data_IF_714109275537
#
_entry.id   IF_714109275537
#
_cell.length_a   1.000
_cell.length_b   1.000
_cell.length_c   1.000
_cell.angle_alpha   90.00
_cell.angle_beta   90.00
_cell.angle_gamma   90.00
#
_symmetry.space_group_name_H-M   'P 1'
#
loop_
_entity.id
_entity.type
_entity.pdbx_description
1 polymer ?
#
# COMPACT_ATOMS: atom_id res chain seq x y z
N UNK A 1 -3.65 0.00 18.27
CA UNK A 1 -4.60 0.48 16.78
C UNK A 1 -5.60 0.88 17.58
N UNK A 2 -6.57 1.29 16.39
CA UNK A 2 -7.77 1.82 17.25
C UNK A 2 -8.98 1.09 18.23
N UNK A 3 -9.05 0.20 17.90
CA UNK A 3 -10.11 -1.03 19.04
C UNK A 3 -9.22 -1.10 19.78
N UNK A 4 -7.91 -1.17 20.24
CA UNK A 4 -7.42 -1.30 21.10
C UNK A 4 -7.43 -0.22 22.33
N UNK A 5 -7.60 0.68 21.55
CA UNK A 5 -7.36 2.24 22.58
C UNK A 5 -8.62 2.66 22.69
N UNK A 6 -9.51 2.68 21.87
CA UNK A 6 -11.21 2.18 22.86
C UNK A 6 -11.50 1.01 23.48
N UNK A 7 -11.54 0.13 23.70
CA UNK A 7 -10.75 -0.80 24.91
C UNK A 7 -10.58 -0.48 26.18
N UNK A 8 -9.65 0.19 25.87
CA UNK A 8 -8.71 0.89 26.93
C UNK A 8 -9.50 2.02 27.63
N UNK A 9 -10.46 2.40 26.69
CA UNK A 9 -11.51 3.61 27.33
C UNK A 9 -12.12 3.36 27.97
N UNK A 10 -12.97 2.17 27.99
CA UNK A 10 -14.02 1.06 28.10
C UNK A 10 -15.22 0.66 27.12
N UNK A 11 -14.76 1.65 25.57
CA UNK A 11 -15.39 1.18 24.74
C UNK A 11 -15.21 -0.43 24.10
N UNK A 12 -16.56 -1.02 23.72
CA UNK A 12 -16.49 -2.36 23.53
C UNK A 12 -17.27 -2.53 22.06
N UNK A 13 -16.62 -3.23 21.00
CA UNK A 13 -16.68 -3.57 19.38
C UNK A 13 -17.13 -2.07 19.34
N UNK A 14 -16.39 -1.30 18.73
CA UNK A 14 -16.62 0.62 17.74
C UNK A 14 -16.50 0.19 16.42
N UNK A 15 -15.98 -0.42 15.77
CA UNK A 15 -15.48 -1.16 14.29
C UNK A 15 -15.99 -2.59 13.91
N UNK A 16 -16.21 -2.90 12.89
CA UNK A 16 -16.59 -3.70 11.96
C UNK A 16 -15.31 -3.66 11.04
N UNK A 17 -14.63 -4.91 11.00
CA UNK A 17 -13.63 -4.86 9.81
C UNK A 17 -14.07 -5.34 8.69
N UNK A 18 -13.34 -5.07 7.75
CA UNK A 18 -13.75 -5.55 6.56
C UNK A 18 -13.12 -7.16 6.04
N UNK A 19 -14.28 -7.99 5.87
CA UNK A 19 -13.43 -9.20 4.97
C UNK A 19 -12.48 -9.45 3.39
N UNK A 20 -11.96 -10.09 3.87
CA UNK A 20 -10.98 -9.70 2.48
C UNK A 20 -11.51 -10.97 1.65
N UNK A 21 -12.60 -11.84 1.71
CA UNK A 21 -12.54 -12.84 0.75
C UNK A 21 -13.53 -12.31 -0.09
N UNK A 22 -13.39 -12.57 -1.12
CA UNK A 22 -14.52 -11.84 -2.69
C UNK A 22 -13.88 -10.62 -2.88
N UNK A 23 -13.10 -9.87 -2.15
CA UNK A 23 -13.33 -8.56 -2.65
C UNK A 23 -11.55 -8.75 -3.78
N UNK A 24 -11.46 -7.79 -4.73
CA UNK A 24 -10.65 -7.48 -5.71
C UNK A 24 -9.35 -6.65 -5.00
N UNK A 25 -8.03 -7.72 -5.22
CA UNK A 25 -7.33 -7.16 -5.16
C UNK A 25 -5.91 -6.90 -6.29
N UNK A 26 -6.13 -5.29 -6.64
CA UNK A 26 -5.24 -5.13 -7.75
C UNK A 26 -3.49 -5.02 -7.30
N UNK A 27 -3.13 -5.82 -8.09
CA UNK A 27 -1.32 -5.75 -7.79
C UNK A 27 -0.80 -4.88 -9.10
N UNK A 28 -0.35 -3.82 -9.15
CA UNK A 28 0.95 -3.24 -9.73
C UNK A 28 1.81 -3.52 -9.83
N UNK A 29 2.63 -4.14 -11.26
CA UNK A 29 3.51 -4.46 -11.41
C UNK A 29 3.64 -6.14 -10.64
N UNK A 30 4.27 -7.14 -11.39
CA UNK A 30 3.87 -8.51 -10.73
C UNK A 30 5.33 -9.05 -11.15
N UNK A 31 6.38 -8.25 -10.18
CA UNK A 31 7.92 -8.83 -9.75
C UNK A 31 7.96 -9.92 -8.44
N UNK A 32 8.69 -10.19 -8.31
CA UNK A 32 9.22 -10.79 -6.56
C UNK A 32 8.21 -10.69 -5.82
N UNK A 33 8.09 -9.03 -5.17
CA UNK A 33 7.32 -8.81 -4.12
C UNK A 33 5.59 -8.87 -4.87
N UNK A 34 5.26 -8.22 -5.78
CA UNK A 34 3.91 -8.16 -6.37
C UNK A 34 3.86 -9.33 -6.54
N UNK A 35 4.43 -10.51 -7.11
CA UNK A 35 3.92 -12.18 -6.74
C UNK A 35 3.65 -12.47 -6.19
N UNK A 36 4.52 -12.07 -4.97
CA UNK A 36 4.31 -12.82 -3.21
C UNK A 36 2.59 -12.43 -2.77
N UNK A 37 2.57 -11.39 -3.01
CA UNK A 37 1.49 -10.33 -2.35
C UNK A 37 0.43 -11.14 -3.42
N UNK A 38 0.28 -11.23 -4.02
CA UNK A 38 -0.94 -11.80 -5.14
C UNK A 38 -1.12 -13.56 -4.52
N UNK A 39 -0.44 -14.38 -4.11
CA UNK A 39 -0.09 -15.56 -3.68
C UNK A 39 -1.06 -15.57 -2.24
N UNK A 40 -0.52 -14.28 -1.73
CA UNK A 40 -0.75 -14.46 -0.24
C UNK A 40 -2.57 -13.78 -0.52
N UNK A 41 -3.36 -12.70 -1.44
CA UNK A 41 -4.06 -12.42 -1.68
C UNK A 41 -5.07 -13.53 -2.01
N UNK A 42 -4.63 -14.19 -2.88
CA UNK A 42 -5.26 -15.74 -3.27
C UNK A 42 -6.04 -16.62 -1.81
N UNK A 43 -4.60 -16.84 -1.18
CA UNK A 43 -4.83 -17.58 -0.10
C UNK A 43 -5.87 -17.05 0.78
N UNK A 44 -6.04 -15.70 1.16
CA UNK A 44 -7.20 -15.02 1.99
C UNK A 44 -8.22 -15.01 1.16
N UNK A 45 -8.74 -15.79 -0.23
CA UNK A 45 -10.13 -15.70 -0.70
C UNK A 45 -10.24 -14.47 -1.87
N UNK A 46 -9.22 -13.36 -2.28
CA UNK A 46 -9.37 -12.48 -2.83
C UNK A 46 -9.44 -12.98 -4.61
N UNK A 47 -10.21 -11.91 -5.07
CA UNK A 47 -10.19 -12.25 -6.84
C UNK A 47 -8.50 -11.38 -6.78
N UNK A 48 -7.65 -11.92 -7.52
CA UNK A 48 -6.51 -11.04 -7.82
C UNK A 48 -6.19 -10.66 -9.30
N UNK A 49 -6.32 -9.41 -9.35
CA UNK A 49 -6.18 -8.78 -10.80
C UNK A 49 -4.95 -8.23 -11.03
N UNK A 50 -4.17 -8.67 -11.84
CA UNK A 50 -2.46 -7.83 -12.52
C UNK A 50 -2.93 -6.74 -13.34
N UNK A 51 -2.01 -5.58 -12.72
CA UNK A 51 -1.53 -4.94 -13.84
C UNK A 51 0.28 -4.57 -14.47
N UNK A 52 0.65 -4.03 -15.23
CA UNK A 52 1.81 -3.36 -15.63
C UNK A 52 2.34 -3.72 -16.77
N UNK A 53 3.86 -3.56 -17.24
CA UNK A 53 4.08 -3.61 -18.54
C UNK A 53 3.68 -5.26 -19.31
N UNK A 54 3.98 -5.89 -20.39
CA UNK A 54 3.88 -6.70 -20.91
C UNK A 54 4.62 -8.26 -20.38
N UNK A 55 5.88 -8.10 -19.75
CA UNK A 55 6.36 -8.79 -19.51
C UNK A 55 6.22 -9.09 -17.90
N UNK A 56 5.33 -7.89 -17.26
CA UNK A 56 5.07 -8.46 -15.95
C UNK A 56 3.43 -9.31 -15.95
N UNK A 57 2.39 -8.49 -17.01
CA UNK A 57 1.55 -9.58 -17.23
C UNK A 57 1.36 -10.54 -17.76
N UNK A 58 2.65 -11.11 -18.53
CA UNK A 58 2.64 -12.64 -18.77
C UNK A 58 3.25 -13.38 -17.63
N UNK A 59 4.00 -12.85 -16.83
CA UNK A 59 4.17 -13.54 -15.60
C UNK A 59 3.25 -13.93 -14.35
N UNK A 60 2.26 -13.26 -15.12
CA UNK A 60 0.67 -13.18 -13.74
C UNK A 60 0.33 -14.36 -14.44
N UNK A 61 0.02 -14.29 -15.65
CA UNK A 61 -0.88 -15.32 -16.27
C UNK A 61 0.01 -16.44 -16.64
N UNK A 62 0.54 -16.41 -16.55
CA UNK A 62 1.75 -18.35 -16.50
C UNK A 62 1.58 -18.58 -14.76
N UNK A 63 1.50 -17.82 -14.08
CA UNK A 63 1.03 -18.25 -12.71
C UNK A 63 -0.40 -18.49 -12.01
N UNK A 64 -1.02 -17.94 -13.30
CA UNK A 64 -2.64 -18.16 -13.22
C UNK A 64 -3.62 -17.08 -13.02
N UNK A 65 -2.94 -15.96 -12.52
CA UNK A 65 -3.77 -14.85 -12.00
C UNK A 65 -4.23 -13.87 -13.37
N UNK A 66 -5.23 -13.45 -13.10
CA UNK A 66 -6.23 -12.49 -14.02
C UNK A 66 -5.48 -11.13 -14.21
N UNK A 67 -4.98 -10.42 -15.82
CA UNK A 67 -5.08 -9.34 -15.79
C UNK A 67 -6.31 -8.55 -16.02
N UNK A 68 -5.90 -7.37 -16.17
CA UNK A 68 -7.24 -5.99 -16.18
C UNK A 68 -7.08 -6.05 -17.71
N UNK A 69 -7.80 -6.21 -18.15
CA UNK A 69 -8.90 -5.75 -19.92
C UNK A 69 -8.24 -4.01 -19.91
N UNK A 70 -7.64 -3.30 -19.02
CA UNK A 70 -7.12 -1.36 -19.36
C UNK A 70 -7.16 -1.69 -17.97
N UNK A 71 -6.30 -0.42 -18.17
CA UNK A 71 -5.24 0.63 -16.85
C UNK A 71 -7.26 1.23 -15.56
N UNK A 72 -7.41 1.50 -17.00
CA UNK A 72 -9.00 2.00 -16.34
C UNK A 72 -9.81 0.98 -15.63
N UNK A 73 -9.89 -0.22 -16.17
CA UNK A 73 -10.47 -1.15 -15.39
C UNK A 73 -9.62 -1.45 -14.20
N UNK A 74 -8.33 -1.71 -14.56
CA UNK A 74 -7.61 -2.06 -13.01
C UNK A 74 -8.22 -1.26 -11.64
N UNK A 75 -8.09 0.02 -12.14
CA UNK A 75 -8.28 0.58 -11.19
C UNK A 75 -9.63 0.73 -10.16
N UNK A 76 -11.06 0.26 -11.46
CA UNK A 76 -12.19 0.62 -11.55
C UNK A 76 -12.69 -0.36 -10.08
N UNK A 77 -12.08 -1.72 -10.33
CA UNK A 77 -12.32 -2.36 -9.82
C UNK A 77 -11.29 -3.24 -8.25
N UNK A 78 -10.32 -2.71 -8.50
CA UNK A 78 -9.45 -2.85 -7.53
C UNK A 78 -10.71 -2.38 -5.62
N UNK A 79 -10.53 -3.62 -4.54
CA UNK A 79 -11.00 -2.85 -3.60
C UNK A 79 -9.70 -2.68 -2.78
N UNK A 80 -9.02 -3.30 -2.78
CA UNK A 80 -7.59 -3.07 -2.41
C UNK A 80 -6.49 -3.11 -3.63
N UNK A 81 -5.95 -2.13 -3.51
CA UNK A 81 -4.69 -1.62 -4.52
C UNK A 81 -3.58 -1.30 -4.23
N UNK A 82 -2.66 -2.78 -4.62
CA UNK A 82 -1.08 -2.34 -4.09
C UNK A 82 0.12 -2.28 -4.85
N UNK A 83 0.44 -1.28 -4.88
CA UNK A 83 2.20 -1.12 -5.88
C UNK A 83 3.13 -1.30 -5.39
N UNK A 84 4.08 -2.33 -6.53
CA UNK A 84 5.28 -2.84 -6.71
C UNK A 84 5.89 -2.70 -7.51
N UNK A 85 5.60 -1.34 -7.86
CA UNK A 85 6.83 -0.56 -9.32
C UNK A 85 8.08 -0.10 -8.63
N UNK A 86 9.33 -0.39 -9.23
CA UNK A 86 10.69 -0.07 -8.82
C UNK A 86 10.07 1.78 -8.96
N UNK A 87 11.23 1.91 -8.41
CA UNK A 87 11.58 3.53 -8.08
C UNK A 87 12.39 3.90 -9.31
N UNK A 88 12.41 5.12 -9.99
CA UNK A 88 13.09 5.47 -10.82
C UNK A 88 12.04 6.49 -12.06
N UNK A 89 12.51 7.01 -12.97
CA UNK A 89 12.43 8.28 -14.40
C UNK A 89 11.50 7.68 -14.69
N UNK A 90 11.31 6.17 -15.17
CA UNK A 90 10.63 6.04 -15.84
C UNK A 90 8.75 5.71 -15.25
N UNK A 91 8.88 5.58 -13.74
CA UNK A 91 7.88 5.32 -12.66
C UNK A 91 7.34 6.19 -11.80
N UNK A 92 8.22 7.27 -12.26
CA UNK A 92 7.63 9.13 -11.42
C UNK A 92 5.83 8.89 -12.21
N UNK A 93 5.25 9.97 -11.64
CA UNK A 93 3.83 9.92 -11.60
C UNK A 93 2.84 9.15 -11.96
N UNK A 94 3.43 7.55 -12.38
CA UNK A 94 2.98 6.86 -13.33
C UNK A 94 1.53 6.53 -12.90
N UNK A 95 1.44 6.56 -11.69
CA UNK A 95 -0.57 6.67 -11.26
C UNK A 95 -0.67 7.69 -10.91
N UNK A 96 -1.87 8.57 -11.71
CA UNK A 96 -1.90 10.07 -11.53
C UNK A 96 -3.31 9.66 -10.73
N UNK A 97 -3.71 11.43 -10.73
CA UNK A 97 -4.95 11.68 -10.25
C UNK A 97 -6.44 11.27 -10.96
N UNK A 98 -6.01 10.50 -12.09
CA UNK A 98 -7.31 10.24 -12.73
C UNK A 98 -7.51 8.94 -12.25
N UNK A 99 -6.51 7.92 -12.58
CA UNK A 99 -6.26 6.66 -12.50
C UNK A 99 -6.99 6.47 -10.50
N UNK A 100 -6.34 7.17 -9.53
CA UNK A 100 -6.64 7.30 -7.75
C UNK A 100 -8.79 7.40 -8.09
N UNK A 101 -8.76 8.96 -9.19
CA UNK A 101 -10.13 9.33 -9.15
C UNK A 101 -11.37 7.91 -9.37
N UNK A 102 -10.90 7.21 -10.28
CA UNK A 102 -11.86 5.94 -10.55
C UNK A 102 -11.89 4.44 -9.70
N UNK A 103 -10.78 4.88 -8.51
CA UNK A 103 -10.96 3.74 -7.59
C UNK A 103 -12.02 4.26 -6.86
N UNK A 104 -12.58 3.25 -5.62
CA UNK A 104 -13.82 3.33 -5.30
C UNK A 104 -13.58 3.84 -3.84
N UNK A 105 -14.71 4.64 -3.87
CA UNK A 105 -14.53 4.97 -1.78
C UNK A 105 -14.42 4.63 -1.21
N UNK A 106 -14.64 3.30 -0.91
CA UNK A 106 -14.20 2.22 -0.13
C UNK A 106 -12.84 1.32 -0.73
N UNK A 107 -12.26 1.81 -1.46
CA UNK A 107 -10.82 1.11 -1.78
C UNK A 107 -9.86 1.26 -1.27
N UNK A 108 -9.04 0.43 -0.74
CA UNK A 108 -7.70 0.91 0.15
C UNK A 108 -6.70 1.17 -0.82
N UNK A 109 -6.00 2.26 -1.06
CA UNK A 109 -4.70 2.31 -1.83
C UNK A 109 -3.37 1.92 -1.02
N UNK A 110 -2.28 0.61 -1.33
CA UNK A 110 -1.21 0.15 -0.41
C UNK A 110 -0.11 0.53 -1.23
N UNK A 111 0.89 1.62 -0.86
CA UNK A 111 2.20 1.95 -1.24
C UNK A 111 3.45 1.91 -0.55
N UNK A 112 3.53 0.76 -0.27
CA UNK A 112 5.25 0.42 0.40
C UNK A 112 6.67 0.15 -0.75
N UNK A 113 6.58 0.59 -2.25
CA UNK A 113 7.67 0.69 -2.83
C UNK A 113 8.16 2.03 -3.05
N UNK A 114 7.70 2.98 -3.48
CA UNK A 114 8.32 4.52 -3.63
C UNK A 114 7.47 5.62 -3.54
N UNK A 115 7.02 6.65 -2.90
CA UNK A 115 6.66 7.79 -2.75
C UNK A 115 6.03 8.23 -4.44
N UNK A 116 7.04 8.33 -5.35
CA UNK A 116 7.37 9.18 -6.27
C UNK A 116 6.82 8.51 -7.72
N UNK A 117 6.57 7.16 -7.46
CA UNK A 117 5.19 6.20 -8.37
C UNK A 117 4.08 7.30 -8.47
N UNK A 118 3.34 8.04 -7.22
CA UNK A 118 2.30 8.73 -7.52
C UNK A 118 2.86 9.82 -8.23
N UNK A 119 1.89 10.53 -8.79
CA UNK A 119 1.83 11.94 -8.98
C UNK A 119 1.82 12.56 -7.96
N UNK A 120 2.84 13.65 -7.84
CA UNK A 120 3.62 15.02 -6.71
C UNK A 120 1.90 15.15 -6.38
N UNK A 121 1.18 15.48 -5.11
CA UNK A 121 0.21 15.87 -4.49
C UNK A 121 -1.22 15.33 -4.87
N UNK A 122 -0.92 14.04 -5.73
CA UNK A 122 -2.16 13.43 -6.24
C UNK A 122 -2.84 12.93 -5.48
N UNK A 123 -2.24 12.05 -4.32
CA UNK A 123 -2.73 10.98 -3.05
C UNK A 123 -3.41 11.74 -2.18
N UNK A 124 -2.33 12.69 -1.49
CA UNK A 124 -3.47 13.61 -0.58
C UNK A 124 -4.84 14.33 -1.39
N UNK A 125 -4.32 14.92 -2.31
CA UNK A 125 -5.76 15.41 -3.00
C UNK A 125 -7.18 14.71 -3.35
N UNK A 126 -6.67 12.98 -3.99
CA UNK A 126 -7.75 12.18 -3.79
C UNK A 126 -8.34 11.48 -2.86
N UNK A 127 -7.21 11.59 -1.30
CA UNK A 127 -7.81 11.13 0.14
C UNK A 127 -9.05 11.87 0.23
N UNK A 128 -8.59 13.02 -0.13
CA UNK A 128 -9.58 14.69 0.59
C UNK A 128 -10.86 14.43 -0.07
N UNK A 129 -10.61 13.67 -1.37
CA UNK A 129 -12.14 13.86 -2.39
C UNK A 129 -12.61 12.56 -1.79
N UNK A 130 -11.81 11.75 -1.36
CA UNK A 130 -12.59 10.14 -0.41
C UNK A 130 -12.43 9.17 -1.97
N UNK A 131 -11.88 9.12 -3.03
CA UNK A 131 -11.27 8.65 -3.79
C UNK A 131 -9.91 8.86 -3.93
N UNK A 132 -9.14 7.26 -3.89
CA UNK A 132 -9.74 6.19 -2.67
C UNK A 132 -9.89 6.91 -1.59
N UNK A 133 -10.93 5.76 -0.77
CA UNK A 133 -11.15 5.71 0.24
C UNK A 133 -10.26 6.31 1.41
N UNK A 134 -9.20 5.22 1.21
CA UNK A 134 -8.10 4.75 2.44
C UNK A 134 -6.94 4.94 1.80
N UNK A 135 -5.94 5.02 2.25
CA UNK A 135 -4.10 4.80 2.27
C UNK A 135 -3.50 4.41 3.19
N UNK A 136 -2.72 3.53 2.79
CA UNK A 136 -1.43 2.79 3.71
C UNK A 136 -0.35 3.02 2.72
N UNK A 137 0.62 3.98 3.88
CA UNK A 137 1.87 3.87 3.43
C UNK A 137 3.17 4.08 3.90
N UNK A 138 4.18 3.33 3.48
CA UNK A 138 5.51 3.56 4.11
C UNK A 138 6.83 4.43 3.68
N UNK A 139 6.28 5.00 2.78
CA UNK A 139 7.10 5.74 1.93
C UNK A 139 6.86 7.28 1.52
N UNK A 140 7.92 8.10 1.62
CA UNK A 140 7.43 9.60 1.33
C UNK A 140 8.34 10.31 0.03
N UNK A 141 7.80 11.96 0.06
CA UNK A 141 8.05 12.10 -0.67
C UNK A 141 9.79 12.60 -0.67
N UNK A 142 9.78 12.67 0.99
CA UNK A 142 11.34 13.32 1.53
C UNK A 142 11.09 12.73 2.82
N UNK A 143 12.43 11.69 2.84
CA UNK A 143 12.73 11.11 3.95
C UNK A 143 14.09 11.33 4.82
N UNK A 144 14.46 11.33 5.91
CA UNK A 144 13.59 11.57 6.85
C UNK A 144 12.35 12.42 6.88
N UNK A 145 11.09 11.59 7.35
CA UNK A 145 9.51 12.85 7.65
C UNK A 145 10.23 13.26 9.20
N UNK A 146 10.32 14.60 9.59
CA UNK A 146 11.02 15.33 10.52
C UNK A 146 9.28 16.33 11.34
N UNK A 147 9.40 16.37 12.29
CA UNK A 147 8.27 17.17 12.88
C UNK A 147 7.15 16.79 12.37
N UNK A 148 6.76 16.01 12.01
CA UNK A 148 5.35 15.65 11.72
C UNK A 148 4.90 16.36 9.67
N UNK A 149 5.77 17.28 9.47
CA UNK A 149 5.40 17.89 8.38
C UNK A 149 5.21 17.48 7.28
N UNK A 150 4.33 15.63 7.20
CA UNK A 150 3.89 15.23 5.81
C UNK A 150 2.21 15.51 5.91
N UNK A 151 1.67 16.07 5.02
CA UNK A 151 0.20 15.97 4.51
C UNK A 151 -0.74 14.67 5.19
N UNK A 152 -0.35 13.80 4.58
CA UNK A 152 -0.97 12.03 5.05
C UNK A 152 -0.91 12.05 6.69
N UNK A 153 -0.15 12.59 7.55
CA UNK A 153 0.50 12.01 8.75
C UNK A 153 -1.20 12.74 9.61
N UNK A 154 -2.02 13.81 9.10
CA UNK A 154 -2.94 14.68 9.85
C UNK A 154 -4.42 13.99 9.22
N UNK A 155 -4.20 13.32 8.46
CA UNK A 155 -5.44 12.48 7.62
C UNK A 155 -6.08 11.10 8.21
N UNK A 156 -7.19 11.42 8.70
CA UNK A 156 -8.02 10.66 9.10
C UNK A 156 -7.69 9.20 8.28
N UNK A 157 -7.79 9.11 7.16
CA UNK A 157 -8.17 7.97 6.36
C UNK A 157 -6.88 7.55 5.23
N UNK A 158 -5.75 7.95 6.25
CA UNK A 158 -4.16 7.42 5.93
C UNK A 158 -3.70 6.98 6.89
N UNK A 159 -3.70 5.83 6.57
CA UNK A 159 -2.29 5.08 7.54
C UNK A 159 -1.07 4.92 7.18
N UNK A 160 -0.08 5.59 8.08
CA UNK A 160 1.16 5.84 7.97
C UNK A 160 2.00 5.31 8.59
N UNK A 161 3.04 4.43 7.97
CA UNK A 161 3.89 3.25 8.34
C UNK A 161 5.39 3.70 8.41
N UNK A 162 6.41 3.45 9.82
CA UNK A 162 7.46 3.65 9.55
C UNK A 162 8.11 2.18 9.49
N UNK A 163 9.15 2.09 8.53
CA UNK A 163 9.41 0.72 9.00
C UNK A 163 11.14 0.95 9.21
N UNK A 164 11.45 0.56 10.38
CA UNK A 164 12.77 0.75 10.78
C UNK A 164 13.84 -0.09 9.79
N UNK A 165 14.54 0.38 9.73
CA UNK A 165 16.12 -0.22 8.33
C UNK A 165 16.62 -1.16 8.99
N UNK A 166 16.27 -1.57 10.26
CA UNK A 166 16.53 -3.20 10.73
C UNK A 166 16.21 -4.71 9.69
N UNK A 167 14.99 -4.14 9.30
CA UNK A 167 14.77 -5.59 8.46
C UNK A 167 15.11 -5.68 7.21
N UNK A 168 16.08 -4.63 6.58
CA UNK A 168 17.02 -4.92 5.55
C UNK A 168 18.15 -5.13 5.97
N UNK A 169 18.66 -4.83 7.26
CA UNK A 169 19.84 -5.30 7.22
C UNK A 169 20.34 -6.81 8.34
N UNK A 170 18.84 -7.46 8.75
CA UNK A 170 19.18 -8.91 8.81
C UNK A 170 18.92 -9.86 7.50
N UNK A 171 18.97 -9.37 6.47
CA UNK A 171 19.24 -9.92 4.78
C UNK A 171 20.65 -10.03 5.17
N UNK A 172 21.37 -8.70 5.77
CA UNK A 172 23.42 -8.47 5.27
C UNK A 172 23.62 -8.84 6.46
N UNK A 173 23.07 -9.50 7.38
CA UNK A 173 23.74 -9.82 8.53
C UNK A 173 24.33 -9.22 10.15
N UNK A 174 23.90 -7.58 10.40
CA UNK A 174 24.20 -6.63 10.94
C UNK A 174 22.95 -6.34 11.59
N UNK A 175 22.66 -6.83 13.13
CA UNK A 175 21.95 -6.09 13.65
C UNK A 175 22.56 -4.72 14.49
N UNK A 176 21.47 -3.67 13.59
CA UNK A 176 22.02 -2.19 14.70
C UNK A 176 21.24 -1.99 15.80
N UNK A 177 21.70 -2.10 17.02
CA UNK A 177 21.17 -2.09 18.28
C UNK A 177 20.27 -0.99 18.20
N UNK A 178 19.04 -1.03 19.17
CA UNK A 178 18.17 -0.15 19.44
C UNK A 178 18.81 0.69 20.30
N UNK A 179 18.76 1.88 20.10
CA UNK A 179 19.09 3.20 21.61
C UNK A 179 17.89 2.65 21.75
N UNK A 180 18.25 2.84 23.67
CA UNK A 180 17.18 2.56 24.73
C UNK A 180 17.45 1.21 25.46
N UNK A 181 18.27 -0.12 25.45
CA UNK A 181 18.59 -0.21 26.55
C UNK A 181 19.84 -0.35 27.11
N UNK A 182 19.69 0.24 28.27
CA UNK A 182 20.34 0.54 29.12
C UNK A 182 20.61 -1.08 30.20
N UNK A 183 20.95 -1.75 29.89
CA UNK A 183 21.55 -2.75 30.71
C UNK A 183 21.49 -2.28 32.31
N UNK A 184 20.45 -2.00 32.79
CA UNK A 184 21.24 -2.28 34.72
C UNK A 184 21.67 -3.30 35.03
N UNK A 185 22.57 -3.39 36.07
CA UNK A 185 23.90 -4.07 36.36
C UNK A 185 23.58 -4.89 37.36
#
# INVERSE_FOLDING_TARGET
>A
PFEVERLKQGHWHTTVGTRLEGNTLGVYAFGHIGAAVARVGRAFGMKVVCWGREGSTARARAEGFDVAASREAFFEQADVLSLHLPGGKETRGIVTADDLARMKASALLVNTSRAPIIAEGALVAALAKGRPGFAAVDVYETEPVVGAAHPLLTMKNALCFLFPWCVQSSILGRCVSIPGRTSAG
#
